data_IF_152601478174
#
_entry.id   IF_152601478174
#
_cell.length_a   1.000
_cell.length_b   1.000
_cell.length_c   1.000
_cell.angle_alpha   90.00
_cell.angle_beta   90.00
_cell.angle_gamma   90.00
#
_symmetry.space_group_name_H-M   'P 1'
#
loop_
_entity.id
_entity.type
_entity.pdbx_description
1 polymer ?
#
# COMPACT_ATOMS: atom_id res chain seq x y z
N UNK A 1 46.45 -22.79 -4.77
CA UNK A 1 47.32 -22.22 -4.29
C UNK A 1 47.29 -21.55 -3.00
N UNK A 2 48.13 -21.99 -1.78
CA UNK A 2 48.51 -21.41 -1.03
C UNK A 2 46.99 -21.16 0.14
N UNK A 3 47.00 -22.06 1.58
CA UNK A 3 46.90 -22.20 2.68
C UNK A 3 47.60 -20.90 3.39
N UNK A 4 47.20 -20.53 4.89
CA UNK A 4 46.64 -20.72 6.24
C UNK A 4 45.99 -19.80 7.03
N UNK A 5 44.76 -20.51 7.40
CA UNK A 5 44.53 -21.06 9.01
C UNK A 5 45.04 -20.50 10.19
N UNK A 6 44.10 -20.51 11.66
CA UNK A 6 44.05 -20.31 12.87
C UNK A 6 44.82 -20.08 13.55
N UNK A 7 44.80 -19.71 14.88
CA UNK A 7 45.29 -19.45 16.21
C UNK A 7 46.04 -18.60 16.29
N UNK A 8 47.12 -17.99 17.67
CA UNK A 8 47.07 -18.24 18.99
C UNK A 8 46.86 -17.64 20.00
N UNK A 9 46.07 -17.18 21.01
CA UNK A 9 46.25 -17.42 22.46
C UNK A 9 47.57 -15.98 23.07
N UNK A 10 46.85 -15.67 24.55
CA UNK A 10 47.84 -15.80 24.96
C UNK A 10 48.06 -14.54 25.92
N UNK A 11 47.48 -13.73 27.30
CA UNK A 11 48.18 -13.74 28.12
C UNK A 11 49.64 -12.44 28.16
N UNK A 12 49.56 -11.55 28.88
CA UNK A 12 50.55 -11.09 29.43
C UNK A 12 49.79 -10.08 30.72
N UNK A 13 49.93 -10.71 32.48
CA UNK A 13 49.57 -9.99 33.46
C UNK A 13 51.31 -9.45 33.44
N UNK A 14 50.93 -8.41 34.23
CA UNK A 14 52.67 -8.07 35.24
C UNK A 14 51.86 -6.76 36.03
N UNK A 15 51.63 -6.48 37.27
CA UNK A 15 51.72 -5.55 37.97
C UNK A 15 53.05 -5.45 38.38
N UNK A 16 52.92 -3.48 38.76
CA UNK A 16 54.14 -3.12 39.81
C UNK A 16 53.95 -1.46 39.82
N UNK A 17 52.97 -1.00 40.90
CA UNK A 17 53.58 -0.48 42.04
C UNK A 17 54.14 1.02 41.88
N UNK A 18 53.99 1.85 42.12
CA UNK A 18 53.63 2.93 43.25
C UNK A 18 54.84 3.50 43.98
N UNK A 19 54.46 4.93 44.08
CA UNK A 19 55.05 6.04 44.56
C UNK A 19 55.00 7.23 44.23
N UNK A 20 55.26 8.20 44.52
CA UNK A 20 54.17 9.30 45.83
C UNK A 20 55.15 10.69 46.07
N UNK A 21 54.19 11.50 45.96
CA UNK A 21 54.33 12.87 46.69
C UNK A 21 55.34 14.09 45.78
N UNK A 22 55.17 15.28 45.67
CA UNK A 22 54.33 16.58 46.74
C UNK A 22 53.61 17.53 46.31
N UNK A 23 52.31 17.28 46.64
CA UNK A 23 52.11 18.85 47.49
C UNK A 23 52.29 20.27 46.77
N UNK A 24 51.30 21.42 46.50
CA UNK A 24 50.97 22.59 47.11
C UNK A 24 49.71 23.16 46.69
N UNK A 25 49.05 23.56 47.59
CA UNK A 25 48.03 23.98 48.33
C UNK A 25 47.65 25.56 47.33
N UNK A 26 46.48 25.79 47.02
CA UNK A 26 45.66 27.09 47.36
C UNK A 26 44.33 27.13 46.73
N UNK A 27 43.26 27.90 47.36
CA UNK A 27 42.21 27.53 46.86
C UNK A 27 41.71 29.01 46.19
N UNK A 28 41.35 28.34 45.12
CA UNK A 28 39.80 29.41 44.07
C UNK A 28 38.80 29.03 44.56
N UNK A 29 37.56 28.96 45.11
CA UNK A 29 36.29 29.21 44.76
C UNK A 29 35.77 30.20 44.52
N UNK A 30 35.23 30.04 43.14
CA UNK A 30 34.45 31.17 42.31
C UNK A 30 33.35 30.12 41.13
N UNK A 31 32.79 29.86 41.29
CA UNK A 31 32.02 29.60 39.75
C UNK A 31 31.87 28.14 39.30
N UNK A 32 30.75 27.27 40.28
CA UNK A 32 29.94 25.97 39.71
C UNK A 32 28.32 27.16 39.04
N UNK A 33 28.46 26.80 37.52
CA UNK A 33 27.54 26.62 37.08
C UNK A 33 27.20 27.79 36.04
N UNK A 34 27.55 27.64 34.75
CA UNK A 34 26.02 27.32 34.16
C UNK A 34 26.27 25.66 33.11
N UNK A 35 26.82 24.65 33.79
CA UNK A 35 26.59 23.17 32.88
C UNK A 35 25.27 22.94 32.48
N UNK A 36 24.11 23.45 33.70
CA UNK A 36 23.00 22.72 33.29
C UNK A 36 21.84 23.38 31.94
N UNK A 37 22.56 24.62 31.53
CA UNK A 37 21.17 25.31 30.70
C UNK A 37 21.75 24.95 29.12
N UNK A 38 23.05 23.93 29.30
CA UNK A 38 24.05 23.15 27.51
C UNK A 38 22.93 22.18 27.63
N UNK A 39 22.40 21.16 28.72
CA UNK A 39 21.75 19.70 28.12
C UNK A 39 20.32 20.01 28.55
N UNK A 40 19.40 21.16 28.31
CA UNK A 40 17.95 21.21 28.02
C UNK A 40 18.05 21.59 26.45
N UNK A 41 18.74 21.63 25.87
CA UNK A 41 18.43 21.15 24.07
C UNK A 41 18.75 19.74 23.97
N UNK A 42 19.35 18.90 24.63
CA UNK A 42 19.60 17.53 24.08
C UNK A 42 18.58 16.46 24.33
N UNK A 43 17.62 16.66 25.34
CA UNK A 43 16.69 15.77 25.51
C UNK A 43 15.15 16.31 25.19
N UNK A 44 15.44 16.18 23.87
CA UNK A 44 13.33 16.33 23.46
C UNK A 44 13.42 15.40 21.90
N UNK A 45 12.33 14.89 22.14
CA UNK A 45 11.63 13.75 21.76
C UNK A 45 11.10 14.96 20.31
N UNK A 46 11.99 14.99 19.37
CA UNK A 46 11.03 15.25 18.66
C UNK A 46 9.86 14.79 16.98
N UNK A 47 9.04 15.03 17.42
CA UNK A 47 7.95 14.83 16.27
C UNK A 47 7.75 14.72 15.18
N UNK A 48 7.20 14.00 14.95
CA UNK A 48 7.22 13.90 13.20
C UNK A 48 6.58 14.75 12.37
N UNK A 49 7.10 15.08 10.98
CA UNK A 49 7.45 16.08 10.14
C UNK A 49 7.41 15.64 8.66
N UNK A 50 6.49 16.91 7.73
CA UNK A 50 6.79 16.09 6.05
C UNK A 50 8.17 15.67 6.07
N UNK A 51 9.33 16.69 5.97
CA UNK A 51 10.40 16.53 5.93
C UNK A 51 11.18 15.14 6.33
N UNK A 52 10.46 14.55 7.40
CA UNK A 52 11.12 13.19 7.87
C UNK A 52 10.62 12.07 6.66
N UNK A 53 9.60 12.49 6.28
CA UNK A 53 9.49 10.73 4.88
C UNK A 53 10.14 11.13 3.87
N UNK A 54 10.75 11.83 3.36
CA UNK A 54 11.92 11.75 2.44
C UNK A 54 13.62 11.45 2.86
N UNK A 55 13.66 11.46 3.94
CA UNK A 55 14.49 10.92 4.85
C UNK A 55 15.14 9.63 5.22
N UNK A 56 13.48 8.70 5.56
CA UNK A 56 13.56 7.33 5.76
C UNK A 56 13.02 6.79 4.55
N UNK A 57 13.90 7.20 3.51
CA UNK A 57 13.74 6.05 2.29
C UNK A 57 11.67 5.26 1.73
N UNK A 58 11.04 5.93 2.89
CA UNK A 58 9.55 4.80 2.97
C UNK A 58 8.99 5.39 1.85
N UNK A 59 9.15 5.11 0.70
CA UNK A 59 8.73 5.79 -0.49
C UNK A 59 8.14 4.86 -0.97
N UNK A 60 6.66 4.01 -0.93
CA UNK A 60 5.77 2.80 -1.07
C UNK A 60 6.28 2.99 -2.98
N UNK A 61 6.08 4.14 -3.58
CA UNK A 61 5.87 4.54 -5.18
C UNK A 61 7.03 5.41 -5.04
N UNK A 62 8.27 4.94 -5.31
CA UNK A 62 9.71 5.60 -6.09
C UNK A 62 9.46 5.27 -7.94
N UNK A 63 9.35 6.32 -8.43
CA UNK A 63 9.95 6.88 -9.93
C UNK A 63 11.31 5.61 -10.54
N UNK A 64 11.37 5.14 -11.78
CA UNK A 64 12.18 4.09 -11.84
C UNK A 64 13.10 5.00 -12.23
N UNK A 65 14.15 4.82 -11.81
CA UNK A 65 15.73 5.65 -12.39
C UNK A 65 16.09 5.41 -13.67
N UNK A 66 15.84 6.94 -14.03
CA UNK A 66 16.09 7.35 -15.40
C UNK A 66 14.64 8.05 -15.88
N UNK A 67 13.54 7.83 -14.73
CA UNK A 67 12.45 8.26 -15.05
C UNK A 67 11.94 9.62 -14.60
N UNK A 68 13.13 10.72 -14.88
CA UNK A 68 13.16 12.20 -14.23
C UNK A 68 12.98 13.05 -15.41
N UNK A 69 11.95 13.19 -16.37
CA UNK A 69 11.64 14.07 -17.22
C UNK A 69 11.03 15.49 -16.31
N UNK A 70 11.23 16.66 -16.05
CA UNK A 70 10.52 17.70 -14.52
C UNK A 70 9.63 18.28 -15.44
N UNK A 71 8.40 17.56 -14.52
CA UNK A 71 7.08 18.66 -15.21
C UNK A 71 6.89 19.67 -15.39
N UNK A 72 6.67 20.75 -16.22
CA UNK A 72 6.74 22.05 -16.49
C UNK A 72 5.10 22.46 -16.62
N UNK A 73 4.77 23.15 -15.20
CA UNK A 73 3.52 23.07 -14.86
C UNK A 73 3.17 24.94 -14.95
N UNK A 74 1.88 25.36 -15.27
CA UNK A 74 1.87 27.00 -15.00
C UNK A 74 1.06 26.78 -13.50
N UNK A 75 0.87 25.79 -13.03
CA UNK A 75 -0.05 26.22 -11.41
C UNK A 75 -0.02 24.64 -10.69
N UNK A 76 -0.67 24.75 -9.63
CA UNK A 76 -0.91 23.78 -8.98
C UNK A 76 -1.77 22.34 -9.85
N UNK A 77 -1.99 21.25 -9.72
CA UNK A 77 -1.90 19.86 -10.67
C UNK A 77 -3.18 19.46 -9.42
N UNK A 78 -4.64 19.62 -9.34
CA UNK A 78 -5.49 18.11 -8.41
C UNK A 78 -5.39 16.67 -9.61
N UNK A 79 -5.08 15.90 -8.42
CA UNK A 79 -5.52 14.42 -9.06
C UNK A 79 -6.49 13.53 -8.25
N UNK A 80 -7.08 13.19 -9.23
CA UNK A 80 -7.87 11.97 -9.16
C UNK A 80 -7.77 10.60 -9.66
N UNK A 81 -7.85 9.60 -9.18
CA UNK A 81 -7.41 8.17 -9.49
C UNK A 81 -8.59 6.99 -8.85
N UNK A 82 -9.12 6.41 -9.87
CA UNK A 82 -9.62 4.77 -9.88
C UNK A 82 -8.63 4.21 -10.20
N UNK A 83 -8.09 3.45 -9.18
CA UNK A 83 -7.52 1.74 -9.78
C UNK A 83 -7.85 1.04 -9.49
N UNK A 84 -8.44 0.29 -10.82
CA UNK A 84 -9.10 -0.86 -10.58
C UNK A 84 -8.05 -1.79 -10.97
N UNK A 85 -8.46 -2.88 -10.14
CA UNK A 85 -7.90 -4.13 -9.54
C UNK A 85 -8.70 -5.64 -9.73
N UNK A 86 -8.20 -6.33 -10.64
CA UNK A 86 -8.93 -7.28 -11.34
C UNK A 86 -8.64 -8.27 -10.38
N UNK A 87 -8.53 -9.72 -9.81
CA UNK A 87 -8.63 -10.61 -8.84
C UNK A 87 -9.04 -11.85 -9.65
N UNK A 88 -7.58 -12.99 -10.36
CA UNK A 88 -8.37 -14.17 -10.11
C UNK A 88 -8.68 -15.17 -8.91
N UNK A 89 -9.45 -16.06 -9.55
CA UNK A 89 -10.05 -17.26 -8.00
C UNK A 89 -9.61 -17.42 -6.65
N UNK A 90 -8.35 -16.77 -6.52
CA UNK A 90 -7.37 -17.20 -5.48
C UNK A 90 -7.36 -15.70 -4.74
N UNK A 91 -7.98 -14.62 -5.34
CA UNK A 91 -6.99 -13.20 -5.19
C UNK A 91 -5.32 -12.63 -5.28
N UNK A 92 -4.86 -13.39 -6.63
CA UNK A 92 -4.21 -13.08 -7.41
C UNK A 92 -4.39 -12.11 -8.03
N UNK A 93 -3.70 -10.87 -8.89
CA UNK A 93 -3.63 -9.98 -9.25
C UNK A 93 -3.95 -9.86 -10.72
N UNK A 94 -4.81 -10.10 -11.50
CA UNK A 94 -4.91 -10.28 -12.86
C UNK A 94 -4.33 -9.40 -14.07
N UNK A 95 -4.72 -8.05 -13.57
CA UNK A 95 -4.95 -6.44 -14.16
C UNK A 95 -5.19 -5.55 -12.93
N UNK A 96 -4.08 -4.17 -13.88
CA UNK A 96 -4.71 -2.87 -13.17
C UNK A 96 -4.78 -2.01 -14.32
N UNK A 97 -5.84 -1.71 -14.11
CA UNK A 97 -5.99 0.13 -15.00
C UNK A 97 -6.33 1.00 -14.02
N UNK A 98 -6.14 2.15 -14.09
CA UNK A 98 -6.21 3.36 -13.85
C UNK A 98 -7.30 4.41 -14.37
N UNK A 99 -8.35 4.53 -14.19
CA UNK A 99 -8.82 5.65 -14.84
C UNK A 99 -8.39 7.25 -13.71
N UNK A 100 -7.70 7.91 -14.18
CA UNK A 100 -7.16 9.27 -13.90
C UNK A 100 -7.83 10.43 -14.33
N UNK A 101 -8.01 12.02 -13.60
CA UNK A 101 -8.70 12.94 -13.73
C UNK A 101 -7.34 14.21 -13.00
N UNK A 102 -6.78 14.92 -13.52
CA UNK A 102 -6.20 15.62 -13.93
C UNK A 102 -6.71 16.94 -13.63
N UNK A 103 -6.64 18.35 -12.96
CA UNK A 103 -7.07 19.20 -13.13
C UNK A 103 -5.69 20.37 -13.50
N UNK A 104 -5.39 20.58 -14.27
CA UNK A 104 -4.66 22.13 -14.29
C UNK A 104 -4.75 23.14 -13.47
N UNK A 105 -4.31 24.12 -12.91
CA UNK A 105 -4.68 25.85 -12.31
C UNK A 105 -3.50 26.76 -13.00
N UNK A 106 -3.84 27.30 -13.43
CA UNK A 106 -3.05 28.53 -13.94
C UNK A 106 -3.46 28.32 -15.49
N UNK A 107 -2.57 30.03 -16.10
CA UNK A 107 -2.66 30.07 -18.09
C UNK A 107 -0.83 29.68 -17.79
N UNK A 108 -0.76 28.95 -19.43
CA UNK A 108 0.44 28.88 -19.37
C UNK A 108 0.76 27.59 -20.57
N UNK A 109 1.64 27.15 -20.80
CA UNK A 109 2.06 25.72 -21.44
C UNK A 109 2.38 24.40 -20.05
N UNK A 110 2.14 23.17 -20.72
CA UNK A 110 2.05 22.30 -19.52
C UNK A 110 3.10 21.19 -20.23
N UNK A 111 3.61 20.76 -19.24
CA UNK A 111 4.37 19.20 -20.29
C UNK A 111 4.30 18.70 -19.05
N UNK A 112 3.85 17.32 -18.88
CA UNK A 112 3.64 16.48 -17.98
C UNK A 112 3.67 15.00 -18.22
N UNK A 113 4.87 14.50 -17.14
CA UNK A 113 5.58 13.34 -17.03
C UNK A 113 5.05 12.69 -16.07
N UNK A 114 4.03 11.29 -16.08
CA UNK A 114 3.53 10.51 -15.03
C UNK A 114 4.01 8.97 -14.82
N UNK A 115 4.75 8.90 -13.60
CA UNK A 115 5.34 7.37 -14.13
C UNK A 115 4.33 6.23 -14.06
N UNK A 116 5.11 4.90 -14.85
CA UNK A 116 4.31 3.63 -14.86
C UNK A 116 5.34 2.93 -15.12
N UNK A 117 5.11 1.50 -15.14
CA UNK A 117 5.09 0.76 -16.69
C UNK A 117 3.43 0.80 -17.15
N UNK A 118 3.15 2.25 -17.50
CA UNK A 118 1.87 2.18 -18.73
C UNK A 118 2.64 0.83 -19.92
N UNK A 119 1.23 0.24 -20.28
CA UNK A 119 1.28 -0.95 -21.18
C UNK A 119 0.54 -0.05 -22.35
N UNK A 120 -0.77 0.92 -21.59
CA UNK A 120 -1.50 1.35 -22.74
C UNK A 120 -1.98 2.73 -21.43
N UNK A 121 -2.36 3.56 -22.57
CA UNK A 121 -2.70 4.94 -22.07
C UNK A 121 -4.13 5.21 -22.92
N UNK A 122 -5.03 6.08 -23.01
CA UNK A 122 -6.39 6.45 -23.92
C UNK A 122 -6.62 7.16 -23.16
N UNK A 123 -7.07 8.51 -23.70
CA UNK A 123 -7.94 9.39 -23.27
C UNK A 123 -9.48 9.50 -23.67
N UNK A 124 -10.48 10.30 -23.36
CA UNK A 124 -12.06 10.22 -23.78
C UNK A 124 -11.65 10.80 -25.26
N UNK A 125 -12.39 10.55 -26.47
CA UNK A 125 -12.07 10.64 -28.31
C UNK A 125 -12.45 12.46 -27.96
N UNK A 126 -13.42 12.88 -27.51
CA UNK A 126 -13.72 14.10 -27.22
C UNK A 126 -12.95 15.10 -26.37
N UNK A 127 -12.48 14.77 -25.83
CA UNK A 127 -10.85 15.55 -25.14
C UNK A 127 -9.67 16.07 -26.41
N UNK A 128 -9.98 17.21 -26.30
CA UNK A 128 -8.58 17.79 -27.22
C UNK A 128 -7.18 17.55 -27.02
N UNK A 129 -6.87 17.52 -25.69
CA UNK A 129 -5.37 17.00 -25.49
C UNK A 129 -5.70 15.26 -25.22
N UNK A 130 -4.83 14.33 -25.98
CA UNK A 130 -4.63 12.90 -25.89
C UNK A 130 -3.40 12.72 -25.02
N UNK A 131 -3.79 11.64 -24.16
CA UNK A 131 -2.07 11.25 -23.35
C UNK A 131 -1.50 10.34 -24.69
N UNK A 132 0.12 10.58 -24.44
CA UNK A 132 1.04 9.99 -25.19
C UNK A 132 1.28 9.09 -24.21
N UNK A 133 2.11 7.78 -24.92
CA UNK A 133 2.84 6.60 -24.10
C UNK A 133 4.10 7.00 -24.37
N UNK A 134 5.48 6.84 -23.99
CA UNK A 134 6.33 6.68 -24.31
C UNK A 134 7.42 6.02 -23.29
N UNK A 135 7.92 4.68 -23.76
CA UNK A 135 8.71 4.20 -22.67
C UNK A 135 7.96 3.71 -21.26
N UNK A 136 6.85 3.58 -21.20
CA UNK A 136 5.69 3.51 -20.02
C UNK A 136 5.45 4.75 -19.25
N UNK A 137 5.80 5.24 -19.50
CA UNK A 137 5.48 6.75 -19.03
C UNK A 137 3.87 7.45 -19.95
N UNK A 138 3.32 8.17 -18.81
CA UNK A 138 2.15 8.54 -19.33
C UNK A 138 2.39 9.84 -19.78
N UNK A 139 2.83 10.95 -20.94
CA UNK A 139 2.76 12.46 -21.23
C UNK A 139 1.45 12.89 -21.29
N UNK A 140 1.76 14.60 -21.25
CA UNK A 140 0.85 15.46 -21.66
C UNK A 140 1.35 16.45 -21.90
N UNK A 141 0.73 17.39 -23.11
CA UNK A 141 1.78 18.49 -23.60
C UNK A 141 0.44 19.26 -24.04
N UNK A 142 0.31 20.50 -23.81
CA UNK A 142 -0.51 21.40 -24.04
C UNK A 142 -0.62 22.86 -23.60
N UNK A 143 -1.66 23.59 -24.27
CA UNK A 143 -2.05 24.85 -22.97
C UNK A 143 -3.01 25.09 -22.26
N UNK A 144 -3.17 25.34 -21.07
CA UNK A 144 -4.12 25.82 -19.93
C UNK A 144 -4.68 27.16 -20.10
N UNK A 145 -5.73 27.69 -20.62
CA UNK A 145 -6.44 28.75 -20.62
C UNK A 145 -6.48 29.35 -19.10
N UNK A 146 -5.93 28.84 -17.96
CA UNK A 146 -6.26 28.76 -16.59
C UNK A 146 -7.08 27.93 -16.04
N UNK A 147 -7.91 27.16 -16.35
CA UNK A 147 -7.94 25.92 -15.84
C UNK A 147 -7.72 24.70 -16.98
N UNK A 148 -7.57 23.41 -16.96
CA UNK A 148 -7.84 22.18 -18.01
C UNK A 148 -8.08 20.90 -17.15
N UNK A 149 -9.12 20.21 -17.95
CA UNK A 149 -9.14 18.51 -17.08
C UNK A 149 -8.57 17.82 -17.97
N UNK A 150 -7.71 17.07 -17.46
CA UNK A 150 -7.01 15.87 -18.47
C UNK A 150 -7.54 14.68 -17.97
N UNK A 151 -8.41 13.79 -18.58
CA UNK A 151 -8.56 12.78 -18.22
C UNK A 151 -8.01 11.59 -19.27
N UNK A 152 -7.55 10.24 -18.30
CA UNK A 152 -7.04 8.88 -18.93
C UNK A 152 -7.58 7.66 -18.42
N UNK A 153 -7.35 6.69 -19.26
CA UNK A 153 -7.60 5.00 -19.01
C UNK A 153 -6.22 5.08 -19.09
N UNK A 154 -5.51 4.61 -17.94
CA UNK A 154 -3.73 3.79 -18.45
C UNK A 154 -4.02 2.32 -17.53
N UNK A 155 -3.48 1.16 -18.78
CA UNK A 155 -3.49 0.29 -18.79
C UNK A 155 -2.21 -0.09 -18.19
N UNK A 156 -2.25 -0.39 -16.50
CA UNK A 156 -0.53 -0.71 -16.54
C UNK A 156 -0.30 -2.36 -16.29
N UNK A 157 1.55 -2.34 -16.58
CA UNK A 157 2.09 -4.05 -15.99
C UNK A 157 1.95 -4.50 -15.09
N UNK A 158 0.78 -5.50 -15.01
CA UNK A 158 0.47 -6.20 -13.41
C UNK A 158 2.07 -7.10 -12.84
N UNK A 159 2.88 -7.26 -13.62
CA UNK A 159 3.88 -8.36 -13.30
C UNK A 159 4.85 -7.06 -12.09
N UNK A 160 5.37 -6.01 -12.58
CA UNK A 160 5.68 -4.69 -11.83
C UNK A 160 4.95 -4.49 -10.33
N UNK A 161 3.10 -3.88 -11.43
CA UNK A 161 2.40 -3.38 -10.21
C UNK A 161 1.59 -3.51 -9.24
N UNK A 162 1.59 -5.47 -9.29
CA UNK A 162 0.76 -5.63 -8.37
C UNK A 162 1.39 -5.57 -7.22
N UNK A 163 3.19 -5.31 -6.58
CA UNK A 163 3.66 -4.87 -5.29
C UNK A 163 3.34 -3.86 -5.11
N UNK A 164 2.81 -2.54 -5.75
CA UNK A 164 2.41 -1.10 -5.67
C UNK A 164 1.12 -1.34 -5.49
N UNK A 165 0.11 -2.21 -4.91
CA UNK A 165 -0.83 -2.20 -4.10
C UNK A 165 -1.38 -2.49 -2.62
N UNK A 166 -1.98 -1.43 -2.31
CA UNK A 166 -2.21 -1.71 -1.14
C UNK A 166 -2.82 -2.38 0.21
N UNK A 167 -3.49 -3.16 -0.91
CA UNK A 167 -3.85 -4.28 -0.01
C UNK A 167 -3.96 -5.39 -0.73
N UNK A 168 -3.90 -6.77 -0.17
CA UNK A 168 -3.94 -8.53 -0.64
C UNK A 168 -4.76 -8.78 -0.46
N UNK A 169 -5.37 -9.83 -1.42
CA UNK A 169 -6.69 -10.19 -0.84
C UNK A 169 -6.28 -11.82 -1.42
N UNK A 170 -6.80 -12.91 -0.48
CA UNK A 170 -6.71 -14.04 -0.45
C UNK A 170 -7.67 -14.89 -0.07
N UNK A 171 -7.88 -16.09 -0.93
CA UNK A 171 -9.13 -16.79 -1.15
C UNK A 171 -8.62 -18.47 -0.76
N UNK A 172 -8.72 -18.82 0.27
CA UNK A 172 -8.73 -20.26 0.24
C UNK A 172 -9.98 -21.03 0.47
N UNK A 173 -10.54 -22.21 -0.32
CA UNK A 173 -11.42 -23.15 0.01
C UNK A 173 -10.55 -24.56 0.60
N UNK A 174 -11.56 -25.12 2.22
CA UNK A 174 -10.69 -26.01 2.59
C UNK A 174 -11.90 -26.76 2.58
N UNK A 175 -11.53 -28.43 2.34
CA UNK A 175 -12.73 -29.37 2.72
C UNK A 175 -11.88 -30.11 3.47
N UNK A 176 -12.50 -30.62 5.17
CA UNK A 176 -12.21 -31.50 6.15
C UNK A 176 -10.30 -30.97 6.14
N UNK A 177 -9.94 -29.33 6.22
CA UNK A 177 -8.59 -28.62 6.53
C UNK A 177 -8.45 -28.75 5.89
N UNK A 178 -8.33 -29.87 4.26
CA UNK A 178 -7.29 -29.88 3.31
C UNK A 178 -7.39 -28.86 1.83
N UNK A 179 -6.48 -27.78 1.61
CA UNK A 179 -6.68 -26.75 0.42
C UNK A 179 -7.70 -27.81 -0.92
N UNK A 180 -8.85 -26.72 -1.01
CA UNK A 180 -9.48 -27.37 -2.82
C UNK A 180 -9.33 -26.38 -3.74
N UNK A 181 -9.86 -26.60 -4.85
CA UNK A 181 -10.13 -25.55 -5.73
C UNK A 181 -11.44 -25.61 -6.09
N UNK A 182 -12.26 -24.56 -6.42
CA UNK A 182 -13.74 -24.61 -7.14
C UNK A 182 -13.71 -25.46 -8.20
N UNK A 183 -14.81 -25.61 -8.44
CA UNK A 183 -15.98 -25.70 -7.87
C UNK A 183 -15.87 -26.72 -6.81
N UNK A 184 -16.54 -26.79 -5.72
CA UNK A 184 -16.49 -27.81 -4.97
C UNK A 184 -18.04 -27.69 -4.12
N UNK A 185 -18.27 -28.97 -3.54
CA UNK A 185 -19.91 -29.52 -3.09
C UNK A 185 -19.15 -30.36 -1.94
N UNK A 186 -20.30 -30.51 -1.21
CA UNK A 186 -20.45 -30.71 0.35
C UNK A 186 -20.09 -29.66 1.43
N UNK A 187 -19.61 -30.47 2.71
CA UNK A 187 -18.84 -29.36 3.58
C UNK A 187 -17.71 -28.72 2.92
N UNK A 188 -17.92 -27.22 3.85
CA UNK A 188 -16.19 -26.72 2.83
C UNK A 188 -16.41 -25.40 3.79
N UNK A 189 -15.23 -24.93 4.14
CA UNK A 189 -14.64 -24.03 4.66
C UNK A 189 -13.67 -22.74 3.88
N UNK A 190 -14.60 -21.53 3.79
CA UNK A 190 -13.85 -20.27 2.85
C UNK A 190 -13.12 -19.70 3.33
N UNK A 191 -12.06 -19.38 3.65
CA UNK A 191 -11.60 -18.18 4.52
C UNK A 191 -10.41 -17.33 3.84
N UNK A 192 -10.98 -16.27 3.34
CA UNK A 192 -10.93 -14.84 2.48
C UNK A 192 -10.04 -13.65 3.47
N UNK A 193 -8.98 -13.65 3.24
CA UNK A 193 -8.12 -12.37 3.86
C UNK A 193 -7.83 -11.27 3.03
N UNK A 194 -8.22 -9.91 3.86
CA UNK A 194 -7.95 -8.94 3.09
C UNK A 194 -6.66 -8.19 3.82
N UNK A 195 -5.37 -8.01 3.41
CA UNK A 195 -4.55 -7.79 4.11
C UNK A 195 -3.78 -6.27 3.38
N UNK A 196 -3.41 -5.66 4.62
CA UNK A 196 -2.59 -4.07 4.16
C UNK A 196 -1.70 -4.24 4.14
N UNK A 197 -0.41 -4.09 2.56
CA UNK A 197 0.57 -4.35 2.27
C UNK A 197 1.57 -2.83 2.76
N UNK A 198 0.93 -1.69 3.54
CA UNK A 198 1.86 -0.51 3.23
C UNK A 198 2.62 -0.47 4.38
N UNK A 199 3.22 -1.78 5.19
CA UNK A 199 3.27 -1.52 6.41
C UNK A 199 5.12 -1.09 6.05
N UNK A 200 5.38 -0.28 6.54
CA UNK A 200 6.91 0.55 6.18
C UNK A 200 7.67 0.54 7.79
N UNK A 201 8.95 0.01 7.95
CA UNK A 201 9.68 0.19 9.24
C UNK A 201 10.15 1.62 9.69
N UNK A 202 9.66 2.37 10.66
CA UNK A 202 9.88 3.94 10.50
C UNK A 202 10.74 3.68 11.96
N UNK A 203 11.63 4.24 12.20
CA UNK A 203 12.54 4.56 13.46
C UNK A 203 12.04 5.58 14.17
N UNK A 204 11.12 5.08 15.18
CA UNK A 204 10.66 6.43 16.31
C UNK A 204 11.54 6.64 17.75
N UNK A 205 11.58 7.82 17.79
CA UNK A 205 11.93 8.11 19.63
C UNK A 205 11.41 6.79 20.72
N UNK A 206 12.46 5.97 21.48
CA UNK A 206 11.73 5.07 22.37
C UNK A 206 12.26 6.03 23.54
N UNK A 207 10.89 6.76 24.45
CA UNK A 207 11.25 7.55 25.50
C UNK A 207 9.81 7.65 25.97
N UNK A 208 9.77 8.29 27.38
CA UNK A 208 8.72 8.94 28.20
C UNK A 208 8.67 10.47 28.03
N UNK A 209 7.44 10.51 28.32
CA UNK A 209 7.56 12.26 28.47
C UNK A 209 6.34 12.90 29.86
N UNK A 210 6.09 13.56 30.07
CA UNK A 210 4.95 14.02 31.19
C UNK A 210 3.84 13.46 30.66
N UNK A 211 2.73 12.96 32.04
CA UNK A 211 1.50 12.12 31.29
C UNK A 211 1.12 13.03 30.66
N UNK A 212 0.85 14.64 31.13
CA UNK A 212 -0.12 15.69 30.23
C UNK A 212 0.22 16.08 29.77
N UNK A 213 1.81 16.17 29.17
CA UNK A 213 2.28 16.64 27.36
C UNK A 213 1.81 15.15 26.86
N UNK A 214 1.84 13.92 27.10
CA UNK A 214 1.04 13.04 26.22
C UNK A 214 -0.40 12.87 25.78
N UNK A 215 -1.05 13.71 26.91
CA UNK A 215 -2.43 13.51 26.88
C UNK A 215 -2.79 14.67 25.75
N UNK A 216 -2.20 15.75 26.56
CA UNK A 216 -2.47 17.38 25.32
C UNK A 216 -2.64 16.90 23.63
N UNK A 217 -1.25 16.06 23.82
CA UNK A 217 -1.11 15.55 22.01
C UNK A 217 -1.80 14.45 21.47
N UNK A 218 -2.44 13.42 22.39
CA UNK A 218 -3.47 12.77 22.14
C UNK A 218 -4.45 13.35 21.39
N UNK A 219 -4.78 14.76 22.98
CA UNK A 219 -6.21 14.28 22.18
C UNK A 219 -6.01 15.73 21.60
N UNK A 220 -4.98 16.66 21.01
CA UNK A 220 -4.98 17.46 20.06
C UNK A 220 -5.02 16.86 18.95
N UNK A 221 -4.13 15.57 18.25
CA UNK A 221 -4.73 14.99 17.32
C UNK A 221 -5.81 13.98 17.29
N UNK A 222 -6.74 13.50 17.89
CA UNK A 222 -8.08 13.51 18.19
C UNK A 222 -8.92 14.78 17.57
N UNK A 223 -8.68 15.71 18.25
CA UNK A 223 -9.69 16.91 17.26
C UNK A 223 -8.91 17.01 15.99
N UNK A 224 -7.99 17.35 15.69
CA UNK A 224 -7.41 16.94 14.37
C UNK A 224 -8.22 16.04 13.43
N UNK A 225 -8.32 14.86 13.38
CA UNK A 225 -8.64 13.98 12.77
C UNK A 225 -10.22 13.68 12.85
N UNK A 226 -10.69 14.17 13.77
CA UNK A 226 -12.52 14.41 14.22
C UNK A 226 -12.73 15.18 13.40
N UNK A 227 -12.01 16.32 12.84
CA UNK A 227 -12.41 17.28 12.31
C UNK A 227 -11.80 16.98 10.68
N UNK A 228 -11.66 15.62 10.59
CA UNK A 228 -10.85 15.25 9.29
C UNK A 228 -9.35 16.08 8.20
N UNK A 229 -8.84 17.08 9.49
CA UNK A 229 -7.67 17.15 8.81
C UNK A 229 -6.22 16.21 9.12
N UNK A 230 -5.38 16.73 8.63
CA UNK A 230 -4.39 15.82 9.15
C UNK A 230 -3.29 16.45 9.98
N UNK A 231 -3.29 15.83 11.05
CA UNK A 231 -2.41 16.60 12.13
C UNK A 231 -0.84 16.70 11.66
N UNK A 232 -0.23 17.56 11.92
CA UNK A 232 1.18 18.42 11.02
C UNK A 232 1.77 18.79 12.48
N UNK A 233 3.02 18.62 13.29
CA UNK A 233 3.82 18.82 13.95
C UNK A 233 3.95 20.54 13.56
N UNK A 234 3.75 21.07 14.83
CA UNK A 234 3.87 22.88 14.73
C UNK A 234 3.05 23.49 13.78
N UNK A 235 1.65 22.62 13.65
CA UNK A 235 0.60 23.07 12.75
C UNK A 235 -0.74 23.31 13.60
N UNK A 236 -1.14 24.15 13.95
CA UNK A 236 -2.75 24.18 14.64
C UNK A 236 -2.19 24.00 16.13
N UNK A 237 -1.59 24.59 16.96
CA UNK A 237 -1.09 23.76 18.23
C UNK A 237 -0.75 22.64 18.80
N UNK A 238 -0.50 22.07 17.59
CA UNK A 238 0.37 20.71 17.80
C UNK A 238 2.07 20.82 18.13
N UNK A 239 2.31 20.11 19.18
CA UNK A 239 3.85 20.75 19.00
C UNK A 239 4.44 19.95 18.22
N UNK A 240 5.94 20.93 18.43
CA UNK A 240 6.65 20.53 17.25
C UNK A 240 8.03 19.41 18.08
N UNK A 241 7.82 19.24 19.39
CA UNK A 241 8.64 18.32 20.59
C UNK A 241 8.23 18.39 22.08
N UNK A 242 8.49 17.09 22.50
CA UNK A 242 8.15 17.50 23.90
C UNK A 242 8.84 16.60 24.44
N UNK A 243 9.08 17.59 26.13
CA UNK A 243 10.28 16.89 26.60
C UNK A 243 10.11 15.77 27.29
N UNK A 244 11.69 15.03 27.25
CA UNK A 244 11.81 13.67 27.23
C UNK A 244 11.93 13.62 29.08
N UNK A 245 11.31 12.55 29.69
CA UNK A 245 11.50 12.17 31.02
C UNK A 245 12.37 11.07 31.48
N UNK A 246 12.73 10.66 30.11
CA UNK A 246 13.72 9.12 30.08
C UNK A 246 14.49 9.55 28.83
N UNK A 247 16.01 8.75 28.83
CA UNK A 247 16.88 8.54 27.94
C UNK A 247 16.48 8.04 26.78
N UNK A 248 16.78 8.85 25.59
CA UNK A 248 16.03 8.85 24.17
C UNK A 248 16.38 7.87 23.52
N UNK A 249 16.16 6.40 23.14
CA UNK A 249 16.36 5.78 22.35
C UNK A 249 15.95 5.67 21.06
N UNK A 250 15.93 4.62 20.22
CA UNK A 250 15.21 4.61 18.84
C UNK A 250 14.71 3.26 18.34
N UNK A 251 13.28 2.94 18.14
CA UNK A 251 13.34 1.60 18.09
C UNK A 251 12.35 1.85 16.75
N UNK A 252 12.11 0.72 15.81
CA UNK A 252 12.04 0.55 14.75
C UNK A 252 10.57 -0.29 14.85
N UNK A 253 9.51 0.57 14.20
CA UNK A 253 8.39 -0.27 14.47
C UNK A 253 7.55 0.16 12.79
N UNK A 254 6.50 -0.90 12.78
CA UNK A 254 6.00 -1.16 11.36
C UNK A 254 4.75 0.12 11.19
N UNK A 255 4.72 0.89 10.72
CA UNK A 255 3.86 1.67 10.42
C UNK A 255 3.12 2.02 9.01
N UNK A 256 1.95 0.83 9.10
CA UNK A 256 0.86 1.02 8.00
C UNK A 256 -0.17 2.20 7.58
N UNK A 257 -0.23 2.74 6.47
CA UNK A 257 -1.20 3.54 6.37
C UNK A 257 -2.42 2.88 6.43
N UNK A 258 -3.45 3.94 7.44
CA UNK A 258 -5.22 3.58 7.24
C UNK A 258 -5.72 3.31 5.65
N UNK A 259 -6.29 2.12 5.42
CA UNK A 259 -7.14 2.51 4.38
C UNK A 259 -8.88 1.35 5.48
N UNK A 260 -9.48 1.99 4.70
CA UNK A 260 -10.92 2.07 5.15
C UNK A 260 -11.24 0.79 3.84
N UNK A 261 -11.82 -0.57 3.86
CA UNK A 261 -12.33 -1.12 3.14
C UNK A 261 -13.63 -1.49 3.15
N UNK A 262 -14.78 -1.29 2.35
CA UNK A 262 -15.76 -1.70 1.92
C UNK A 262 -16.17 -1.95 0.80
N UNK A 263 -17.31 -3.32 0.67
CA UNK A 263 -17.56 -3.84 0.22
C UNK A 263 -18.83 -4.89 -0.03
N UNK A 264 -18.62 -6.14 -0.51
CA UNK A 264 -19.44 -7.39 -0.57
C UNK A 264 -18.45 -8.72 -1.59
N UNK A 265 -18.79 -9.84 -0.99
CA UNK A 265 -18.71 -11.25 -1.29
C UNK A 265 -19.40 -11.76 -1.52
N UNK A 266 -19.71 -12.00 -3.01
CA UNK A 266 -20.80 -13.13 -3.34
C UNK A 266 -20.45 -14.32 -3.73
N UNK A 267 -21.40 -15.15 -3.76
CA UNK A 267 -20.87 -16.76 -3.50
C UNK A 267 -21.45 -17.17 -5.25
N UNK A 268 -21.18 -17.94 -6.06
CA UNK A 268 -21.19 -18.52 -7.56
C UNK A 268 -21.47 -20.00 -6.97
N UNK A 269 -23.02 -20.60 -7.10
CA UNK A 269 -23.94 -21.23 -6.42
C UNK A 269 -24.62 -21.38 -5.42
N UNK A 270 -24.84 -22.65 -4.52
CA UNK A 270 -25.90 -22.64 -3.87
C UNK A 270 -24.93 -22.98 -2.56
N UNK A 271 -24.95 -21.97 -1.27
CA UNK A 271 -24.99 -22.53 0.29
C UNK A 271 -26.00 -22.70 1.36
N UNK A 272 -25.75 -23.35 1.86
CA UNK A 272 -26.89 -23.50 3.09
C UNK A 272 -26.16 -23.68 4.14
N UNK A 273 -26.57 -23.30 5.24
CA UNK A 273 -26.22 -23.72 6.60
C UNK A 273 -25.34 -22.44 7.12
N UNK A 274 -25.07 -21.71 6.75
CA UNK A 274 -23.73 -20.54 6.11
C UNK A 274 -23.72 -19.91 7.37
N UNK A 275 -22.38 -20.07 7.95
CA UNK A 275 -22.14 -19.07 9.39
C UNK A 275 -20.62 -18.81 8.85
N UNK A 276 -20.89 -16.91 9.26
CA UNK A 276 -19.61 -16.05 9.05
C UNK A 276 -19.12 -15.60 10.37
N UNK A 277 -17.68 -15.52 10.07
CA UNK A 277 -16.96 -14.90 10.97
C UNK A 277 -15.99 -13.80 10.61
N UNK A 278 -16.13 -12.73 11.29
CA UNK A 278 -15.35 -11.77 10.59
C UNK A 278 -15.83 -10.77 9.81
N UNK A 279 -16.88 -11.02 9.13
CA UNK A 279 -17.80 -10.03 8.29
C UNK A 279 -19.74 -10.03 8.91
N UNK A 280 -20.40 -9.22 7.99
CA UNK A 280 -22.02 -9.38 8.21
C UNK A 280 -22.20 -10.72 6.86
N UNK A 281 -23.44 -10.78 7.26
CA UNK A 281 -23.81 -12.00 6.53
C UNK A 281 -25.28 -10.56 6.06
N UNK A 282 -24.97 -10.73 4.59
CA UNK A 282 -26.73 -9.67 3.76
C UNK A 282 -27.66 -10.43 3.61
N UNK A 283 -28.83 -9.52 3.68
CA UNK A 283 -29.96 -10.40 3.32
C UNK A 283 -30.16 -10.22 2.19
N UNK A 284 -29.74 -11.11 1.07
CA UNK A 284 -30.12 -11.18 -0.03
C UNK A 284 -31.12 -12.56 -0.73
N UNK A 285 -31.93 -12.56 -1.27
CA UNK A 285 -33.03 -13.35 -1.34
C UNK A 285 -32.65 -14.55 -2.47
N UNK A 286 -31.57 -13.50 -3.22
CA UNK A 286 -31.31 -14.72 -4.50
C UNK A 286 -30.16 -15.86 -3.83
N UNK A 287 -29.29 -15.08 -3.00
CA UNK A 287 -27.33 -15.88 -2.54
C UNK A 287 -27.02 -15.13 -1.81
N UNK A 288 -26.50 -15.65 -0.44
CA UNK A 288 -25.50 -15.34 0.52
C UNK A 288 -24.76 -14.47 -0.34
N UNK A 289 -25.08 -13.04 0.74
CA UNK A 289 -23.25 -12.21 0.27
C UNK A 289 -22.91 -11.57 1.66
N UNK A 290 -21.74 -11.95 1.62
CA UNK A 290 -21.21 -11.24 2.91
C UNK A 290 -20.83 -9.89 2.65
N UNK A 291 -21.54 -8.97 3.79
CA UNK A 291 -20.57 -7.54 3.59
C UNK A 291 -19.39 -7.48 4.66
N UNK A 292 -18.50 -6.32 3.77
CA UNK A 292 -17.32 -6.11 4.72
C UNK A 292 -17.31 -4.64 5.01
N UNK A 293 -17.01 -4.16 5.69
CA UNK A 293 -17.06 -2.67 6.36
C UNK A 293 -15.40 -2.67 7.42
N UNK A 294 -14.47 -2.29 7.28
CA UNK A 294 -13.30 -1.90 8.16
C UNK A 294 -12.18 -1.25 7.70
N UNK A 295 -12.09 -0.74 8.98
CA UNK A 295 -10.17 0.14 9.24
C UNK A 295 -8.68 -1.04 9.03
N UNK A 296 -8.07 -0.60 8.12
CA UNK A 296 -6.48 -1.27 8.21
C UNK A 296 -5.64 -0.67 8.21
N UNK A 297 -4.55 -0.80 8.93
CA UNK A 297 -5.16 -1.36 10.46
C UNK A 297 -5.99 -0.72 11.16
N UNK A 298 -6.45 -1.61 11.80
CA UNK A 298 -7.48 -0.77 13.37
C UNK A 298 -6.23 -1.13 14.06
N UNK A 299 -5.95 0.00 15.34
CA UNK A 299 -5.06 -0.13 15.68
C UNK A 299 -5.42 -0.98 17.18
N UNK A 300 -6.52 -1.69 17.12
CA UNK A 300 -6.99 -3.13 18.10
C UNK A 300 -6.27 -4.54 17.49
N UNK A 301 -5.96 -4.44 16.13
CA UNK A 301 -5.86 -5.73 15.38
C UNK A 301 -4.35 -5.26 14.76
N UNK A 302 -3.56 -6.11 15.39
CA UNK A 302 -1.98 -5.66 15.10
C UNK A 302 -1.59 -5.81 13.82
N UNK A 303 -2.15 -6.92 12.69
CA UNK A 303 -1.89 -7.64 11.74
C UNK A 303 -1.72 -6.54 10.40
N UNK A 304 -3.08 -5.49 11.06
CA UNK A 304 -3.55 -5.15 9.66
C UNK A 304 -4.37 -6.05 8.79
N UNK A 305 -5.05 -6.78 8.94
CA UNK A 305 -5.61 -7.84 8.28
C UNK A 305 -6.78 -8.08 8.95
N UNK A 306 -7.71 -8.29 7.56
CA UNK A 306 -9.34 -8.66 7.87
C UNK A 306 -9.58 -10.20 7.51
N UNK A 307 -9.96 -11.16 8.45
CA UNK A 307 -10.25 -12.69 8.16
C UNK A 307 -11.54 -12.69 8.14
N UNK A 308 -12.40 -12.99 7.13
CA UNK A 308 -13.48 -13.83 6.95
C UNK A 308 -13.52 -14.81 7.13
N UNK A 309 -14.60 -15.67 7.86
CA UNK A 309 -14.22 -17.16 7.89
C UNK A 309 -15.95 -17.42 7.59
N UNK A 310 -16.33 -18.26 6.11
CA UNK A 310 -17.69 -18.75 6.30
C UNK A 310 -17.57 -20.24 6.43
N UNK A 311 -18.43 -20.85 6.66
CA UNK A 311 -18.57 -22.45 6.88
C UNK A 311 -19.52 -22.50 6.52
N UNK A 312 -20.14 -23.59 5.26
CA UNK A 312 -21.34 -23.93 4.97
C UNK A 312 -21.37 -25.37 4.16
N UNK A 313 -22.69 -25.58 3.50
CA UNK A 313 -22.53 -26.92 2.84
C UNK A 313 -23.10 -26.19 1.49
N UNK A 314 -21.72 -26.11 0.56
CA UNK A 314 -21.86 -26.15 -1.21
C UNK A 314 -22.41 -27.04 -1.68
N UNK A 315 -23.36 -26.56 -2.62
CA UNK A 315 -23.73 -27.06 -3.96
C UNK A 315 -22.83 -26.43 -5.21
N UNK A 316 -22.28 -26.79 -5.84
CA UNK A 316 -21.10 -26.28 -7.34
C UNK A 316 -20.60 -24.89 -6.98
N UNK A 317 -19.91 -24.66 -5.38
CA UNK A 317 -19.71 -23.39 -5.60
C UNK A 317 -18.43 -22.80 -5.89
N UNK A 318 -18.50 -21.75 -7.25
CA UNK A 318 -17.42 -21.74 -7.92
C UNK A 318 -16.75 -20.34 -7.44
N UNK A 319 -15.54 -19.70 -8.29
CA UNK A 319 -14.78 -18.92 -7.70
C UNK A 319 -16.02 -17.77 -7.10
N UNK A 320 -15.21 -16.87 -6.12
CA UNK A 320 -16.13 -15.87 -5.22
C UNK A 320 -15.93 -14.47 -6.25
N UNK A 321 -17.20 -13.51 -6.32
CA UNK A 321 -17.50 -12.44 -6.95
C UNK A 321 -17.48 -11.78 -5.68
N UNK A 322 -16.20 -11.16 -5.98
CA UNK A 322 -15.41 -10.09 -5.33
C UNK A 322 -15.62 -8.40 -5.35
N UNK A 323 -16.40 -7.74 -4.48
CA UNK A 323 -16.67 -6.28 -4.88
C UNK A 323 -15.92 -5.72 -3.83
N UNK A 324 -14.80 -5.24 -3.63
CA UNK A 324 -14.45 -4.45 -2.37
C UNK A 324 -13.73 -2.93 -2.99
N UNK A 325 -14.00 -1.86 -2.27
CA UNK A 325 -13.27 -0.73 -2.63
C UNK A 325 -12.39 -0.32 -1.35
N UNK A 326 -11.52 0.46 -1.59
CA UNK A 326 -11.22 0.33 -0.73
C UNK A 326 -10.26 1.73 -0.70
N UNK A 327 -10.13 2.87 0.36
CA UNK A 327 -9.62 4.27 0.52
C UNK A 327 -8.95 4.53 1.45
N UNK A 328 -7.62 5.05 0.90
CA UNK A 328 -7.16 5.82 2.17
C UNK A 328 -7.31 6.64 3.70
N UNK A 329 -7.85 6.29 4.01
CA UNK A 329 -8.35 7.12 5.27
C UNK A 329 -6.97 7.53 6.44
N UNK A 330 -8.06 8.81 7.16
CA UNK A 330 -6.97 9.35 8.52
C UNK A 330 -7.24 8.06 9.66
N UNK A 331 -5.92 8.19 10.82
CA UNK A 331 -5.71 6.96 11.47
C UNK A 331 -7.00 6.89 12.26
N UNK A 332 -7.61 5.57 12.70
CA UNK A 332 -8.61 5.52 13.38
C UNK A 332 -9.16 6.17 14.94
N UNK A 333 -9.82 6.99 15.10
CA UNK A 333 -10.42 7.87 16.16
C UNK A 333 -10.77 6.82 17.25
N UNK A 334 -11.20 5.92 17.24
CA UNK A 334 -11.32 5.17 18.73
C UNK A 334 -9.97 4.34 19.13
N UNK A 335 -8.89 4.81 18.05
CA UNK A 335 -7.64 4.33 18.79
C UNK A 335 -6.82 5.47 19.35
N UNK A 336 -7.43 6.75 19.39
CA UNK A 336 -6.78 7.55 19.83
C UNK A 336 -8.11 8.36 20.95
N UNK A 337 -9.01 7.64 21.32
CA UNK A 337 -9.73 7.75 22.63
C UNK A 337 -9.82 7.49 23.68
N UNK A 338 -9.41 7.87 25.03
CA UNK A 338 -9.11 7.43 26.16
C UNK A 338 -9.80 6.09 26.51
N UNK A 339 -9.48 4.77 26.82
CA UNK A 339 -10.27 4.06 27.59
C UNK A 339 -11.47 3.94 28.23
N UNK A 340 -12.66 3.49 28.23
CA UNK A 340 -13.59 3.64 29.05
C UNK A 340 -14.23 4.51 28.99
N UNK A 341 -14.39 5.22 28.46
CA UNK A 341 -14.86 6.97 28.50
C UNK A 341 -14.32 7.91 29.39
N UNK A 342 -13.14 7.55 30.02
CA UNK A 342 -12.13 8.36 30.54
C UNK A 342 -11.73 9.34 29.59
N UNK A 343 -10.88 10.38 30.61
CA UNK A 343 -9.64 11.17 30.07
C UNK A 343 -8.17 10.91 29.41
N UNK A 344 -7.40 11.18 28.58
CA UNK A 344 -5.89 10.82 28.61
C UNK A 344 -5.14 10.96 29.71
N UNK A 345 -5.60 12.19 30.19
CA UNK A 345 -4.55 12.51 31.56
C UNK A 345 -5.27 11.95 32.79
N UNK A 346 -6.53 11.64 32.75
CA UNK A 346 -7.12 10.15 33.77
C UNK A 346 -5.99 9.11 33.64
N UNK A 347 -5.89 8.50 32.22
CA UNK A 347 -5.59 7.13 32.22
C UNK A 347 -4.02 7.19 32.20
N UNK A 348 -3.63 8.16 32.11
CA UNK A 348 -2.13 8.75 31.96
C UNK A 348 -1.49 8.99 33.06
N UNK A 349 -1.95 9.39 34.24
CA UNK A 349 -1.24 9.33 35.30
C UNK A 349 -0.88 8.38 36.19
N UNK A 350 -1.42 7.09 35.84
CA UNK A 350 -1.39 5.90 36.81
C UNK A 350 -0.64 4.97 36.09
N UNK A 351 -0.01 5.04 35.02
CA UNK A 351 0.89 4.35 34.00
C UNK A 351 2.27 4.58 35.01
N UNK A 352 2.82 3.30 34.32
CA UNK A 352 4.44 3.39 34.67
C UNK A 352 5.35 4.01 33.31
N UNK A 353 6.08 3.96 33.45
CA UNK A 353 7.35 4.02 32.38
C UNK A 353 7.12 4.06 30.60
N UNK A 354 6.76 2.33 30.82
CA UNK A 354 6.14 1.80 29.73
C UNK A 354 5.19 1.97 29.08
N UNK A 355 3.92 1.97 29.65
CA UNK A 355 2.63 2.45 29.21
C UNK A 355 3.25 4.01 28.79
N UNK A 356 3.49 4.85 29.55
CA UNK A 356 3.71 6.04 28.65
C UNK A 356 4.53 6.18 27.72
N UNK A 357 5.33 5.14 27.51
CA UNK A 357 6.20 4.78 26.56
C UNK A 357 5.07 4.10 25.29
N UNK A 358 4.30 3.52 25.74
CA UNK A 358 3.27 3.20 24.32
C UNK A 358 2.42 3.92 23.94
N UNK A 359 1.35 5.21 25.21
CA UNK A 359 0.76 5.85 24.21
C UNK A 359 1.82 7.11 23.93
N UNK A 360 3.03 7.61 24.31
CA UNK A 360 3.85 8.50 22.99
C UNK A 360 4.06 7.70 21.67
N UNK A 361 4.26 6.31 21.65
CA UNK A 361 4.45 5.56 20.34
C UNK A 361 3.16 5.45 19.18
N UNK A 362 2.13 5.36 19.93
CA UNK A 362 0.67 5.47 19.67
C UNK A 362 0.37 7.13 19.16
N UNK A 363 0.60 7.84 19.78
CA UNK A 363 0.48 9.11 19.52
C UNK A 363 1.05 9.31 17.70
N UNK A 364 3.10 9.15 17.75
CA UNK A 364 3.82 9.18 16.66
C UNK A 364 3.51 8.60 16.02
N UNK A 365 2.89 7.15 15.86
CA UNK A 365 2.22 6.13 14.82
C UNK A 365 1.29 6.97 14.03
N UNK A 366 0.04 7.27 14.65
CA UNK A 366 -1.04 8.26 14.42
C UNK A 366 -0.22 9.66 13.44
N UNK A 367 0.84 10.05 13.85
CA UNK A 367 1.29 10.77 12.87
C UNK A 367 2.27 10.62 11.58
N UNK A 368 3.37 9.57 11.67
CA UNK A 368 3.29 8.89 10.60
C UNK A 368 2.20 7.92 9.61
N UNK A 369 1.75 7.55 10.22
CA UNK A 369 0.26 7.09 8.89
C UNK A 369 -0.15 8.41 8.23
N UNK A 370 -0.39 9.76 8.51
CA UNK A 370 -0.88 10.67 8.22
C UNK A 370 0.51 11.16 7.31
N UNK A 371 1.54 11.29 7.82
CA UNK A 371 2.34 11.57 6.77
C UNK A 371 2.74 10.73 5.74
N UNK A 372 2.49 9.68 5.68
CA UNK A 372 2.66 8.27 4.81
C UNK A 372 1.31 8.25 3.81
N UNK A 373 0.14 8.72 3.99
CA UNK A 373 -1.04 9.04 3.15
C UNK A 373 -0.53 9.31 2.11
N UNK A 374 0.47 10.74 1.71
CA UNK A 374 0.53 11.22 0.09
C UNK A 374 1.12 9.88 -0.91
N UNK A 375 1.56 8.72 -0.64
CA UNK A 375 2.11 7.72 -1.25
C UNK A 375 1.15 6.74 -1.58
N UNK A 376 -0.24 6.65 -1.20
CA UNK A 376 -1.29 5.98 -1.69
C UNK A 376 -2.42 6.97 -1.89
N UNK A 377 -2.29 8.23 -1.91
CA UNK A 377 -3.16 9.15 -2.25
C UNK A 377 -2.99 9.71 -3.54
N UNK A 378 -1.59 9.02 -4.33
CA UNK A 378 -1.29 9.00 -5.51
C UNK A 378 -0.68 8.33 -6.35
N UNK A 379 -0.99 7.35 -6.66
CA UNK A 379 -0.83 6.15 -7.57
C UNK A 379 -0.15 6.23 -8.54
N UNK A 380 -0.40 7.17 -9.46
CA UNK A 380 0.25 7.37 -11.01
C UNK A 380 1.32 8.60 -10.04
N UNK A 381 1.31 9.29 -9.04
CA UNK A 381 2.09 10.30 -8.95
C UNK A 381 1.30 12.01 -8.58
N UNK A 382 1.76 12.86 -8.12
CA UNK A 382 1.18 13.91 -8.72
C UNK A 382 2.26 15.19 -9.26
N UNK A 383 1.86 15.52 -10.27
CA UNK A 383 3.59 16.11 -10.72
C UNK A 383 3.28 17.59 -10.40
N UNK A 384 2.30 18.11 -10.17
CA UNK A 384 2.32 19.76 -9.21
C UNK A 384 2.20 19.87 -8.01
N UNK A 385 1.97 20.39 -6.81
CA UNK A 385 1.82 20.66 -6.01
C UNK A 385 0.25 20.89 -5.12
N UNK A 386 -0.45 20.46 -5.88
CA UNK A 386 -2.25 20.19 -5.58
C UNK A 386 -2.54 18.94 -4.97
N UNK A 387 -3.89 19.18 -4.59
CA UNK A 387 -4.09 17.81 -3.45
C UNK A 387 -4.44 16.17 -5.00
N UNK A 388 -4.35 15.11 -4.23
CA UNK A 388 -4.20 14.01 -4.45
C UNK A 388 -5.21 13.35 -4.18
N UNK A 389 -5.83 11.77 -4.81
CA UNK A 389 -7.38 11.26 -4.23
C UNK A 389 -7.18 9.83 -4.91
N UNK A 390 -6.54 8.85 -4.35
CA UNK A 390 -6.56 7.69 -5.00
C UNK A 390 -7.87 6.74 -4.41
N UNK A 391 -9.03 5.81 -5.15
CA UNK A 391 -9.72 5.07 -4.63
C UNK A 391 -9.47 3.62 -5.53
N UNK A 392 -9.51 2.60 -4.84
CA UNK A 392 -8.89 1.08 -5.40
C UNK A 392 -10.28 0.45 -5.22
N UNK A 393 -10.44 -0.08 -6.41
CA UNK A 393 -11.57 -0.70 -6.49
C UNK A 393 -11.10 -2.05 -7.19
N UNK A 394 -11.12 -3.56 -5.57
CA UNK A 394 -10.73 -4.48 -6.51
C UNK A 394 -12.41 -5.42 -6.54
N UNK A 395 -12.04 -5.97 -8.13
CA UNK A 395 -13.20 -6.99 -8.62
C UNK A 395 -12.41 -8.58 -8.96
N UNK A 396 -13.56 -9.51 -8.82
CA UNK A 396 -13.14 -10.47 -9.34
C UNK A 396 -13.10 -10.54 -11.19
N UNK A 397 -12.00 -11.07 -11.64
CA UNK A 397 -11.29 -10.57 -13.01
C UNK A 397 -13.13 -11.99 -13.58
N UNK A 398 -13.27 -11.29 -14.52
CA UNK A 398 -14.17 -11.83 -15.39
C UNK A 398 -13.44 -12.57 -16.27
N UNK A 399 -12.84 -13.99 -16.18
CA UNK A 399 -12.27 -14.24 -17.37
C UNK A 399 -13.34 -14.75 -18.58
N UNK A 400 -13.04 -14.38 -19.60
CA UNK A 400 -13.60 -14.32 -21.02
C UNK A 400 -13.54 -16.13 -21.23
N UNK A 401 -14.56 -17.02 -21.38
CA UNK A 401 -14.31 -18.08 -21.30
C UNK A 401 -13.60 -18.41 -22.43
N UNK A 402 -12.43 -19.36 -22.28
CA UNK A 402 -11.01 -19.24 -22.78
C UNK A 402 -11.98 -19.95 -24.38
N UNK A 403 -11.37 -18.73 -25.66
CA UNK A 403 -12.12 -19.11 -26.72
C UNK A 403 -11.79 -20.71 -27.06
N UNK A 404 -12.91 -21.10 -27.78
CA UNK A 404 -12.63 -22.82 -28.00
C UNK A 404 -11.35 -22.47 -28.47
N UNK A 405 -10.45 -23.26 -28.19
CA UNK A 405 -9.09 -24.04 -28.60
C UNK A 405 -9.47 -24.35 -30.41
N UNK A 406 -9.56 -23.42 -31.34
CA UNK A 406 -9.55 -23.94 -32.79
C UNK A 406 -8.44 -25.15 -32.76
N UNK A 407 -8.76 -26.08 -32.87
CA UNK A 407 -7.71 -26.95 -33.32
C UNK A 407 -7.33 -26.61 -34.52
N UNK A 408 -5.88 -26.34 -34.26
CA UNK A 408 -4.99 -26.16 -35.50
C UNK A 408 -5.19 -27.20 -36.03
N UNK A 409 -6.00 -27.34 -37.36
CA UNK A 409 -5.80 -28.42 -38.30
C UNK A 409 -4.58 -28.59 -38.24
N UNK A 410 -4.09 -29.80 -37.92
CA UNK A 410 -2.59 -30.71 -38.59
C UNK A 410 -2.21 -30.05 -40.20
N UNK A 411 -1.53 -29.44 -40.23
CA UNK A 411 -1.25 -29.53 -41.85
C UNK A 411 -0.76 -30.77 -42.24
N UNK A 412 -1.65 -31.72 -42.75
CA UNK A 412 -1.57 -32.88 -43.11
C UNK A 412 -0.96 -32.84 -44.51
N UNK A 413 0.83 -32.37 -44.58
CA UNK A 413 1.51 -32.52 -46.20
C UNK A 413 1.12 -33.70 -47.60
N UNK A 414 0.68 -34.49 -46.86
CA UNK A 414 0.35 -35.74 -47.39
C UNK A 414 -1.04 -35.97 -48.29
N UNK A 415 -2.07 -35.47 -47.43
CA UNK A 415 -3.39 -34.56 -47.82
C UNK A 415 -3.01 -33.57 -48.87
N UNK A 416 -2.37 -32.89 -48.88
CA UNK A 416 -2.33 -31.54 -49.79
C UNK A 416 -1.30 -32.11 -51.18
N UNK A 417 -0.56 -33.24 -50.55
CA UNK A 417 0.34 -33.90 -51.99
C UNK A 417 -0.87 -34.93 -52.44
N UNK A 418 -1.77 -35.46 -52.24
CA UNK A 418 -2.52 -36.54 -52.71
C UNK A 418 -3.73 -35.84 -53.65
N UNK A 419 -4.27 -34.11 -53.05
CA UNK A 419 -5.18 -33.92 -53.99
C UNK A 419 -4.05 -32.90 -55.24
N UNK A 420 -2.87 -32.65 -54.90
CA UNK A 420 -1.74 -32.21 -56.03
C UNK A 420 -2.12 -33.00 -57.18
N UNK A 421 -1.43 -34.62 -56.24
CA UNK A 421 -1.17 -35.66 -57.60
C UNK A 421 -2.59 -36.16 -57.94
N UNK A 422 -3.55 -35.93 -57.39
CA UNK A 422 -4.71 -36.20 -58.16
C UNK A 422 -5.80 -35.58 -59.67
N UNK A 423 -5.07 -33.87 -59.14
CA UNK A 423 -5.31 -32.80 -60.19
C UNK A 423 -4.58 -32.67 -61.15
N UNK A 424 -2.87 -33.21 -61.17
CA UNK A 424 -2.17 -33.60 -62.15
C UNK A 424 -2.83 -34.80 -62.90
N UNK A 425 -3.21 -35.69 -62.18
CA UNK A 425 -3.65 -37.16 -62.98
C UNK A 425 -4.76 -36.42 -63.49
N UNK A 426 -6.04 -36.01 -63.43
CA UNK A 426 -7.62 -35.46 -63.68
C UNK A 426 -7.30 -34.35 -65.15
N UNK A 427 -5.54 -33.51 -65.06
CA UNK A 427 -5.43 -32.14 -66.02
C UNK A 427 -4.60 -33.20 -67.22
N UNK A 428 -3.93 -34.23 -66.74
CA UNK A 428 -2.93 -35.01 -67.69
C UNK A 428 -3.99 -36.17 -68.37
N UNK A 429 -5.15 -36.51 -67.90
CA UNK A 429 -6.19 -37.47 -68.37
C UNK A 429 -6.95 -36.82 -69.84
N UNK A 430 -7.40 -35.48 -69.70
CA UNK A 430 -7.76 -34.51 -69.76
C UNK A 430 -6.90 -34.13 -70.92
N UNK A 431 -5.84 -34.02 -71.18
CA UNK A 431 -4.83 -33.69 -72.27
C UNK A 431 -4.78 -35.10 -73.05
N UNK A 432 -5.02 -35.93 -72.39
CA UNK A 432 -4.85 -37.13 -73.35
C UNK A 432 -5.80 -37.59 -74.43
N UNK A 433 -7.44 -37.35 -73.48
CA UNK A 433 -8.37 -37.24 -74.73
C UNK A 433 -8.79 -36.23 -75.59
N UNK A 434 -8.00 -35.10 -75.76
CA UNK A 434 -7.74 -33.99 -76.48
C UNK A 434 -6.77 -34.53 -77.64
N UNK A 435 -5.67 -35.20 -77.20
CA UNK A 435 -5.04 -35.51 -78.42
C UNK A 435 -5.34 -36.79 -79.14
N UNK A 436 -7.00 -37.08 -79.41
CA UNK A 436 -7.25 -38.26 -79.64
C UNK A 436 -8.75 -38.29 -80.75
N UNK A 437 -8.80 -36.81 -79.97
CA UNK A 437 -10.47 -35.82 -81.38
C UNK A 437 -9.40 -35.83 -82.44
#
# INVERSE_FOLDING_TARGET
MILPSARTSRNGALLATAAILALSAAPIASGALPAAAARSRANRIVLPAPRDVTSTGAVILTPRSGETEVSKLPGPVDDREKVRVALGAVGAVDGIVVDQALMIHGVGDFDLVMPGPATNVVGPRDQATQPGLRRGEILWNGFSPGAKVLRSTVTLDTTFEQFRIPLAVSVRYLQRGRPVEPPVSGPVRIEIRVSNTTARPISMPDASAAPEEIAGLLDALRREIAAGRRPIAGVRGLPTSLAASSRISTQVRPVQIPIRVGGTIGFTGALSGARVTGARLGDSAAAPIVDIDSLLPSLNESDGSLLVRVEATARRLGALRIALRAVPALPDLASLTAPGGATWTRTLSGLDATGLRDALARAESAMWQVLLLPQVDAYLGNPGSGSSKTEYLFSSAVRPAAAPRVHAERFRPAALALVIVAAALAIGSAALLWTKS
#
